data_IF_232801117570
#
_entry.id   IF_232801117570
#
_cell.length_a   1.000
_cell.length_b   1.000
_cell.length_c   1.000
_cell.angle_alpha   90.00
_cell.angle_beta   90.00
_cell.angle_gamma   90.00
#
_symmetry.space_group_name_H-M   'P 1'
#
loop_
_entity.id
_entity.type
_entity.pdbx_description
1 polymer ?
#
# COMPACT_ATOMS: atom_id res chain seq x y z
N UNK A 1 5.12 -8.90 -29.45
CA UNK A 1 5.44 -9.48 -28.19
C UNK A 1 4.92 -11.12 -28.36
N UNK A 2 5.66 -12.11 -27.99
CA UNK A 2 5.30 -13.49 -27.56
C UNK A 2 4.63 -13.45 -26.46
N UNK A 3 3.87 -14.36 -26.67
CA UNK A 3 2.41 -14.85 -25.27
C UNK A 3 3.41 -14.88 -23.98
N UNK A 4 4.83 -15.86 -23.96
CA UNK A 4 5.75 -15.99 -22.76
C UNK A 4 6.11 -14.65 -22.29
N UNK A 5 6.41 -13.38 -23.26
CA UNK A 5 7.45 -12.39 -22.66
C UNK A 5 6.22 -11.87 -22.00
N UNK A 6 4.43 -11.61 -22.13
CA UNK A 6 3.95 -10.37 -21.58
C UNK A 6 3.77 -10.89 -20.74
N UNK A 7 3.40 -12.80 -20.45
CA UNK A 7 3.49 -13.02 -18.66
C UNK A 7 4.81 -13.30 -17.76
N UNK A 8 5.50 -13.26 -18.69
CA UNK A 8 6.70 -12.71 -17.35
C UNK A 8 7.08 -10.87 -16.92
N UNK A 9 6.43 -10.35 -18.30
CA UNK A 9 6.76 -8.78 -17.94
C UNK A 9 5.00 -8.93 -16.55
N UNK A 10 4.49 -9.05 -16.81
CA UNK A 10 2.91 -9.34 -15.47
C UNK A 10 3.18 -9.57 -14.34
N UNK A 11 4.30 -10.49 -14.32
CA UNK A 11 4.64 -11.49 -12.81
C UNK A 11 6.00 -10.20 -12.58
N UNK A 12 6.70 -10.17 -12.90
CA UNK A 12 7.60 -9.00 -12.47
C UNK A 12 7.23 -7.43 -11.96
N UNK A 13 5.86 -6.99 -12.34
CA UNK A 13 5.31 -5.90 -12.43
C UNK A 13 4.54 -6.06 -10.74
N UNK A 14 3.88 -7.57 -11.00
CA UNK A 14 3.36 -7.83 -9.73
C UNK A 14 4.05 -8.03 -8.67
N UNK A 15 5.08 -8.62 -8.63
CA UNK A 15 5.99 -9.30 -7.52
C UNK A 15 6.76 -7.80 -6.78
N UNK A 16 6.84 -6.91 -7.81
CA UNK A 16 7.65 -5.65 -7.19
C UNK A 16 6.55 -4.47 -6.56
N UNK A 17 5.19 -4.73 -7.24
CA UNK A 17 4.15 -4.00 -6.27
C UNK A 17 3.96 -5.02 -5.06
N UNK A 18 3.72 -6.00 -4.68
CA UNK A 18 3.56 -6.55 -3.57
C UNK A 18 4.82 -6.67 -2.60
N UNK A 19 6.00 -6.49 -3.11
CA UNK A 19 7.26 -5.98 -2.42
C UNK A 19 7.01 -4.68 -1.58
N UNK A 20 6.91 -3.96 -2.51
CA UNK A 20 7.00 -2.77 -1.99
C UNK A 20 5.72 -2.28 -1.06
N UNK A 21 4.65 -3.03 -1.41
CA UNK A 21 3.56 -3.01 -0.27
C UNK A 21 4.27 -3.55 0.96
N UNK A 22 4.66 -4.74 1.03
CA UNK A 22 5.05 -5.37 2.27
C UNK A 22 6.00 -4.99 2.81
N UNK A 23 6.80 -4.38 1.85
CA UNK A 23 8.14 -3.06 3.03
C UNK A 23 7.42 -2.08 3.54
N UNK A 24 6.35 -1.64 3.06
CA UNK A 24 5.67 -0.01 4.14
C UNK A 24 4.96 -0.49 5.23
N UNK A 25 4.25 -2.11 5.38
CA UNK A 25 3.81 -3.07 6.35
C UNK A 25 4.65 -3.72 7.61
N UNK A 26 5.89 -3.36 6.97
CA UNK A 26 6.58 -3.34 8.06
C UNK A 26 7.35 -2.45 9.17
N UNK A 27 7.01 -1.07 8.79
CA UNK A 27 6.93 0.00 9.10
C UNK A 27 5.72 0.22 10.39
N UNK A 28 4.75 -0.05 9.19
CA UNK A 28 3.30 0.27 9.95
C UNK A 28 3.02 -0.69 11.37
N UNK A 29 3.65 -2.37 11.04
CA UNK A 29 2.88 -2.80 11.96
C UNK A 29 3.96 -2.92 12.94
N UNK A 30 5.34 -2.70 12.96
CA UNK A 30 6.16 -2.73 14.00
C UNK A 30 6.06 -1.34 14.91
N UNK A 31 5.18 -0.50 14.31
CA UNK A 31 5.22 1.00 14.82
C UNK A 31 6.27 2.07 15.24
N UNK A 32 7.25 1.40 14.28
CA UNK A 32 8.51 2.76 13.91
C UNK A 32 8.01 3.77 13.87
N UNK A 33 8.96 4.51 14.96
CA UNK A 33 9.06 6.46 15.25
C UNK A 33 8.26 7.22 14.13
N UNK A 34 8.47 6.49 13.08
CA UNK A 34 8.22 7.39 12.25
C UNK A 34 7.12 7.23 11.44
N UNK A 35 6.29 5.81 11.20
CA UNK A 35 5.36 5.61 10.86
C UNK A 35 4.15 6.25 11.80
N UNK A 36 4.78 5.95 13.29
CA UNK A 36 3.67 6.49 14.69
C UNK A 36 3.74 8.22 14.34
N UNK A 37 4.82 8.62 14.46
CA UNK A 37 4.30 10.53 13.89
C UNK A 37 3.89 10.72 12.90
N UNK A 38 3.36 9.79 11.14
CA UNK A 38 2.62 10.53 10.39
C UNK A 38 1.29 10.36 10.69
N UNK A 39 1.22 9.04 11.53
CA UNK A 39 -0.35 8.90 12.02
C UNK A 39 -1.35 9.64 12.80
N UNK A 40 0.02 9.88 13.60
CA UNK A 40 -0.62 11.13 15.23
C UNK A 40 -0.48 12.26 14.59
N UNK A 41 0.42 12.72 13.60
CA UNK A 41 -0.01 14.28 13.08
C UNK A 41 -1.47 13.85 12.12
N UNK A 42 -1.52 13.39 11.76
CA UNK A 42 -2.73 13.22 10.91
C UNK A 42 -4.32 13.02 11.67
N UNK A 43 -4.05 12.58 13.11
CA UNK A 43 -4.96 12.20 13.73
C UNK A 43 -5.42 11.10 13.96
N UNK A 44 -5.12 10.13 13.06
CA UNK A 44 -5.91 8.51 13.06
C UNK A 44 -4.76 7.93 13.70
N UNK A 45 -3.34 8.00 14.20
CA UNK A 45 -3.40 7.01 15.31
C UNK A 45 -4.08 6.15 16.67
N UNK A 46 -4.59 5.28 16.90
CA UNK A 46 -3.56 3.96 16.01
C UNK A 46 -4.65 3.20 14.92
N UNK A 47 -5.10 3.74 14.74
CA UNK A 47 -6.54 3.12 14.22
C UNK A 47 -6.32 3.05 12.40
N UNK A 48 -5.80 4.23 11.98
CA UNK A 48 -5.53 4.66 10.83
C UNK A 48 -4.22 3.88 10.23
N UNK A 49 -3.34 3.91 11.14
CA UNK A 49 -1.62 2.79 11.10
C UNK A 49 -1.99 1.36 10.81
N UNK A 50 -2.94 0.94 11.89
CA UNK A 50 -3.32 -0.61 11.60
C UNK A 50 -4.08 -0.93 10.52
N UNK A 51 -5.14 0.30 10.27
CA UNK A 51 -6.35 -0.31 9.40
C UNK A 51 -5.79 -0.15 7.76
N UNK A 52 -4.58 0.98 7.63
CA UNK A 52 -4.28 1.13 6.25
C UNK A 52 -3.11 0.06 6.29
N UNK A 53 -2.53 -0.51 7.16
CA UNK A 53 -1.80 -1.58 7.03
C UNK A 53 -2.29 -2.82 6.27
N UNK A 54 -3.46 -3.16 7.23
CA UNK A 54 -4.27 -4.33 7.10
C UNK A 54 -4.83 -4.25 5.47
N UNK A 55 -5.46 -2.77 5.33
CA UNK A 55 -5.71 -2.87 3.29
C UNK A 55 -4.73 -3.45 2.71
N UNK A 56 -3.41 -2.56 2.74
CA UNK A 56 -2.38 -2.88 2.39
C UNK A 56 -1.63 -4.44 2.10
N UNK A 57 -2.09 -5.23 3.36
CA UNK A 57 -1.71 -6.41 3.12
C UNK A 57 -2.34 -6.96 2.37
N UNK A 58 -4.02 -7.14 2.43
CA UNK A 58 -4.70 -7.72 1.60
C UNK A 58 -4.27 -7.36 -0.02
N UNK A 59 -3.84 -6.11 -0.34
CA UNK A 59 -3.88 -5.49 -1.65
C UNK A 59 -2.87 -6.54 -2.03
N UNK A 60 -1.72 -6.63 -0.98
CA UNK A 60 -0.26 -7.05 -1.84
C UNK A 60 -0.93 -8.83 -2.30
N UNK A 61 -2.01 -9.41 -0.96
CA UNK A 61 -2.17 -10.61 -1.47
C UNK A 61 -3.03 -11.01 -3.11
N UNK A 62 -3.62 -9.70 -2.92
CA UNK A 62 -4.72 -9.59 -4.43
C UNK A 62 -4.14 -9.70 -5.23
N UNK A 63 -3.39 -8.57 -5.73
CA UNK A 63 -1.98 -8.47 -6.62
C UNK A 63 -1.16 -10.09 -7.21
N UNK A 64 -0.89 -10.75 -6.11
CA UNK A 64 -0.11 -11.93 -6.57
C UNK A 64 -1.24 -13.28 -6.82
N UNK A 65 -2.28 -12.94 -6.59
CA UNK A 65 -3.37 -14.11 -7.08
C UNK A 65 -3.91 -13.00 -8.82
N UNK A 66 -3.59 -13.95 -10.18
CA UNK A 66 -3.68 -13.18 -11.40
C UNK A 66 -5.41 -12.68 -11.36
N UNK A 67 -5.80 -13.93 -10.98
CA UNK A 67 -8.04 -13.33 -11.02
C UNK A 67 -8.10 -12.17 -9.91
N UNK A 68 -7.48 -12.21 -9.18
CA UNK A 68 -7.89 -10.41 -8.38
C UNK A 68 -7.12 -9.46 -8.56
N UNK A 69 -5.79 -9.00 -9.34
CA UNK A 69 -5.24 -8.40 -9.45
C UNK A 69 -5.81 -7.07 -9.32
N UNK A 70 -6.90 -6.77 -10.03
CA UNK A 70 -7.34 -6.00 -9.94
C UNK A 70 -7.87 -5.45 -8.64
N UNK A 71 -8.64 -6.02 -8.12
CA UNK A 71 -8.99 -5.97 -6.74
C UNK A 71 -8.03 -5.01 -5.93
N UNK A 72 -6.89 -5.84 -5.80
CA UNK A 72 -5.66 -5.28 -4.86
C UNK A 72 -5.27 -4.24 -5.40
N UNK A 73 -4.87 -3.93 -6.38
CA UNK A 73 -4.53 -2.24 -7.46
C UNK A 73 -5.75 -1.68 -6.95
N UNK A 74 -7.09 -1.66 -7.37
CA UNK A 74 -8.42 -0.93 -6.56
C UNK A 74 -7.21 -0.49 -5.26
N UNK A 75 -7.60 -0.99 -4.67
CA UNK A 75 -7.52 -1.40 -2.77
C UNK A 75 -6.07 -0.33 -2.56
N UNK A 76 -4.96 -0.64 -3.74
CA UNK A 76 -4.02 0.07 -3.23
C UNK A 76 -4.21 1.31 -3.68
N UNK A 77 -4.77 1.73 -4.93
CA UNK A 77 -4.84 3.00 -5.34
C UNK A 77 -5.60 3.60 -4.40
N UNK A 78 -6.73 3.45 -3.57
CA UNK A 78 -7.51 3.37 -2.47
C UNK A 78 -7.00 4.29 -0.98
N UNK A 79 -5.88 3.22 -0.97
CA UNK A 79 -4.90 3.43 0.29
C UNK A 79 -3.89 4.63 0.10
N UNK A 80 -3.31 4.78 -1.37
CA UNK A 80 -2.40 6.14 -1.90
C UNK A 80 -3.27 7.11 -2.32
N UNK A 81 -4.38 7.43 -2.56
CA UNK A 81 -5.29 8.03 -2.43
C UNK A 81 -5.78 8.96 -1.23
N UNK A 82 -5.62 8.21 -0.21
CA UNK A 82 -5.97 8.69 0.97
C UNK A 82 -5.03 9.25 1.70
N UNK A 83 -3.82 9.05 1.71
CA UNK A 83 -2.42 9.32 2.06
C UNK A 83 -1.98 10.74 0.79
N UNK A 84 -2.26 10.53 -0.05
CA UNK A 84 -2.24 11.72 -0.94
C UNK A 84 -3.15 13.49 -0.21
N UNK A 85 -4.73 12.76 0.15
CA UNK A 85 -5.66 13.64 0.59
C UNK A 85 -5.28 13.82 2.15
N UNK A 86 -4.38 13.73 2.86
CA UNK A 86 -3.61 13.57 4.15
C UNK A 86 -2.80 14.84 4.00
N UNK A 87 -1.46 14.59 2.67
CA UNK A 87 -0.61 15.48 2.47
C UNK A 87 -1.50 16.83 2.19
N UNK A 88 -2.48 16.89 0.99
CA UNK A 88 -2.91 18.18 0.96
C UNK A 88 -3.55 18.87 1.48
N UNK A 89 -4.74 18.09 2.73
CA UNK A 89 -5.64 18.49 3.54
C UNK A 89 -4.65 18.87 4.96
N UNK A 90 -3.70 18.18 4.87
CA UNK A 90 -3.00 18.24 6.42
C UNK A 90 -1.34 19.20 5.82
N UNK A 91 -1.38 19.52 4.72
CA UNK A 91 -0.09 19.92 3.96
C UNK A 91 0.67 21.72 4.86
N UNK A 92 -0.30 21.70 6.19
CA UNK A 92 0.50 22.69 6.83
C UNK A 92 1.28 22.33 8.00
N UNK A 93 1.38 21.07 8.02
CA UNK A 93 2.02 20.28 9.40
C UNK A 93 2.77 19.25 9.14
N UNK A 94 3.64 18.87 7.68
CA UNK A 94 4.29 18.09 6.97
C UNK A 94 5.61 18.98 7.34
#
# INVERSE_FOLDING_TARGET
MTSKTRTIIAWICRVTAAVILLQTLFFKFTAAPESVYIFTKVGLEPWGRIGSGVAELLAAIFILVPTTTWLGAGLALAVMAGAIFSHLTCSASW
#
